data_IF_921995032419
#
_entry.id   IF_921995032419
#
_cell.length_a   1.000
_cell.length_b   1.000
_cell.length_c   1.000
_cell.angle_alpha   90.00
_cell.angle_beta   90.00
_cell.angle_gamma   90.00
#
_symmetry.space_group_name_H-M   'P 1'
#
loop_
_entity.id
_entity.type
_entity.pdbx_description
1 polymer ?
#
# COMPACT_ATOMS: atom_id res chain seq x y z
N UNK A 1 -21.93 26.54 -28.97
CA UNK A 1 -21.78 25.22 -28.36
C UNK A 1 -20.34 24.54 -28.45
N UNK A 2 -20.26 25.31 -26.71
CA UNK A 2 -18.81 25.04 -26.16
C UNK A 2 -19.08 23.62 -25.81
N UNK A 3 -18.66 22.67 -25.94
CA UNK A 3 -17.95 21.03 -25.91
C UNK A 3 -17.10 21.37 -24.62
N UNK A 4 -17.78 21.48 -23.08
CA UNK A 4 -16.88 21.32 -22.27
C UNK A 4 -15.98 19.96 -22.29
N UNK A 5 -15.35 19.40 -22.27
CA UNK A 5 -14.69 17.83 -22.62
C UNK A 5 -14.65 17.94 -20.44
N UNK A 6 -15.46 16.90 -20.59
CA UNK A 6 -15.25 16.50 -19.03
C UNK A 6 -13.60 16.21 -18.58
N UNK A 7 -13.02 16.52 -17.68
CA UNK A 7 -11.37 16.49 -17.57
C UNK A 7 -11.56 15.42 -16.61
N UNK A 8 -11.10 14.16 -16.86
CA UNK A 8 -11.33 12.95 -16.43
C UNK A 8 -10.17 12.99 -15.32
N UNK A 9 -10.48 12.98 -14.45
CA UNK A 9 -9.91 13.50 -12.88
C UNK A 9 -8.51 12.37 -12.75
N UNK A 10 -7.10 12.33 -12.95
CA UNK A 10 -6.34 11.65 -13.30
C UNK A 10 -6.04 11.78 -11.39
N UNK A 11 -6.31 12.25 -10.80
CA UNK A 11 -6.54 11.81 -9.40
C UNK A 11 -7.03 10.16 -8.80
N UNK A 12 -7.43 9.69 -9.01
CA UNK A 12 -7.80 8.09 -9.21
C UNK A 12 -6.22 7.59 -9.74
N UNK A 13 -5.84 7.34 -10.52
CA UNK A 13 -4.69 7.13 -11.30
C UNK A 13 -3.55 7.30 -10.72
N UNK A 14 -3.22 8.74 -10.11
CA UNK A 14 -1.62 8.71 -9.25
C UNK A 14 -1.84 8.02 -8.04
N UNK A 15 -3.01 8.33 -6.97
CA UNK A 15 -3.70 7.94 -5.99
C UNK A 15 -3.82 5.87 -5.87
N UNK A 16 -3.71 5.38 -7.32
CA UNK A 16 -3.23 3.76 -7.01
C UNK A 16 -1.90 3.91 -7.79
N UNK A 17 -1.02 4.73 -8.12
CA UNK A 17 0.18 4.56 -8.39
C UNK A 17 0.70 5.01 -6.67
N UNK A 18 0.54 5.53 -6.24
CA UNK A 18 1.34 5.75 -4.89
C UNK A 18 0.89 4.70 -3.92
N UNK A 19 -0.27 3.78 -3.70
CA UNK A 19 -0.48 2.71 -3.18
C UNK A 19 0.19 1.29 -3.59
N UNK A 20 0.16 1.16 -4.83
CA UNK A 20 1.49 0.69 -5.94
C UNK A 20 2.62 0.48 -4.95
N UNK A 21 3.19 1.92 -5.09
CA UNK A 21 4.66 1.93 -4.56
C UNK A 21 4.70 1.86 -3.03
N UNK A 22 3.77 2.24 -2.17
CA UNK A 22 3.68 2.13 -1.25
C UNK A 22 4.05 0.66 -0.34
N UNK A 23 3.00 -0.47 -1.45
CA UNK A 23 3.47 -2.07 -1.03
C UNK A 23 4.69 -2.29 -1.32
N UNK A 24 5.25 -1.76 -2.16
CA UNK A 24 6.77 -2.20 -3.23
C UNK A 24 7.81 -1.85 -2.23
N UNK A 25 7.43 -0.97 -1.28
CA UNK A 25 8.42 0.25 -0.24
C UNK A 25 8.27 -0.83 0.78
N UNK A 26 7.54 -1.55 1.58
CA UNK A 26 7.16 -2.53 2.57
C UNK A 26 7.07 -3.77 2.35
N UNK A 27 6.86 -4.43 0.91
CA UNK A 27 7.49 -5.46 0.72
C UNK A 27 8.96 -5.37 0.55
N UNK A 28 9.73 -4.60 0.04
CA UNK A 28 10.75 -5.12 -0.19
C UNK A 28 11.82 -4.42 1.49
N UNK A 29 10.92 -3.87 2.50
CA UNK A 29 10.98 -3.72 3.70
C UNK A 29 11.39 -4.88 4.48
N UNK A 30 10.38 -5.69 4.09
CA UNK A 30 9.96 -7.37 4.40
C UNK A 30 11.19 -8.34 4.32
N UNK A 31 11.14 -8.28 2.91
CA UNK A 31 12.32 -9.05 2.41
C UNK A 31 13.52 -9.17 2.74
N UNK A 32 14.14 -7.65 2.51
CA UNK A 32 15.19 -7.03 3.35
C UNK A 32 15.64 -7.57 4.73
N UNK A 33 14.51 -7.50 5.72
CA UNK A 33 14.65 -7.85 7.06
C UNK A 33 14.85 -9.44 7.27
N UNK A 34 13.73 -10.17 6.48
CA UNK A 34 14.32 -11.84 6.34
C UNK A 34 15.84 -11.80 5.95
N UNK A 35 16.09 -11.16 4.72
CA UNK A 35 17.33 -11.63 4.14
C UNK A 35 18.66 -11.55 4.58
N UNK A 36 18.62 -9.93 5.68
CA UNK A 36 19.93 -9.43 7.06
C UNK A 36 19.47 -10.19 8.02
N UNK A 37 19.05 -10.97 8.69
CA UNK A 37 19.17 -11.32 9.72
C UNK A 37 20.06 -11.68 10.42
N UNK A 38 21.30 -10.99 11.11
CA UNK A 38 21.73 -11.41 11.84
C UNK A 38 21.02 -10.49 13.34
N UNK A 39 20.92 -12.09 14.09
CA UNK A 39 20.88 -11.64 15.54
C UNK A 39 19.52 -10.59 16.24
N UNK A 40 18.22 -10.61 15.45
CA UNK A 40 17.71 -9.61 16.64
C UNK A 40 16.10 -10.06 16.32
N UNK A 41 15.38 -10.30 15.21
CA UNK A 41 13.86 -10.11 15.16
C UNK A 41 13.79 -11.78 14.78
N UNK A 42 12.41 -11.93 15.86
CA UNK A 42 12.13 -13.38 15.74
C UNK A 42 11.09 -13.59 14.85
N UNK A 43 10.82 -15.13 14.55
CA UNK A 43 9.99 -15.43 13.45
C UNK A 43 8.72 -14.54 13.52
N UNK A 44 7.92 -15.04 14.86
CA UNK A 44 7.30 -13.92 15.19
C UNK A 44 7.00 -12.58 15.01
N UNK A 45 7.48 -12.09 15.30
CA UNK A 45 8.05 -10.15 14.84
C UNK A 45 8.08 -9.80 13.71
N UNK A 46 8.39 -10.60 12.89
CA UNK A 46 8.43 -10.52 11.56
C UNK A 46 6.87 -10.56 11.10
N UNK A 47 6.50 -11.55 11.49
CA UNK A 47 4.93 -12.12 10.70
C UNK A 47 3.87 -10.62 11.40
N UNK A 48 4.79 -10.31 12.96
CA UNK A 48 3.49 -8.93 13.32
C UNK A 48 4.11 -7.77 12.75
N UNK A 49 5.06 -7.58 12.66
CA UNK A 49 5.55 -6.59 11.37
C UNK A 49 4.67 -6.56 10.69
N UNK A 50 4.84 -7.37 9.08
CA UNK A 50 4.43 -7.63 8.12
C UNK A 50 2.86 -7.92 7.72
N UNK A 51 2.59 -8.62 8.73
CA UNK A 51 0.88 -8.75 8.82
C UNK A 51 0.06 -7.43 9.21
N UNK A 52 0.80 -6.29 10.26
CA UNK A 52 0.22 -5.19 10.94
C UNK A 52 0.61 -4.37 9.52
N UNK A 53 1.75 -4.35 8.94
CA UNK A 53 1.76 -3.53 7.39
C UNK A 53 0.55 -3.94 6.42
N UNK A 54 0.26 -5.48 6.24
CA UNK A 54 -0.65 -5.89 5.22
C UNK A 54 -1.83 -5.85 5.94
N UNK A 55 -2.31 -5.46 6.80
CA UNK A 55 -3.67 -5.02 7.64
C UNK A 55 -3.98 -3.58 7.13
N UNK A 56 -2.90 -2.84 7.56
CA UNK A 56 -2.54 -1.45 7.36
C UNK A 56 -3.18 -0.76 5.99
N UNK A 57 -2.58 -1.50 4.62
CA UNK A 57 -3.08 -1.74 3.63
C UNK A 57 -4.23 -2.01 2.90
N UNK A 58 -4.66 -2.77 3.54
CA UNK A 58 -5.76 -3.69 3.54
C UNK A 58 -7.02 -2.27 4.32
N UNK A 59 -6.68 -1.94 4.75
CA UNK A 59 -7.99 -1.33 6.30
C UNK A 59 -7.87 0.21 4.42
N UNK A 60 -7.07 0.96 4.61
CA UNK A 60 -6.84 1.38 3.81
C UNK A 60 -7.71 1.58 2.27
N UNK A 61 -7.42 0.21 1.39
CA UNK A 61 -8.20 -0.21 0.37
C UNK A 61 -9.77 -0.04 0.85
N UNK A 62 -10.25 -1.06 1.92
CA UNK A 62 -11.87 -1.06 2.22
C UNK A 62 -12.31 0.00 2.50
N UNK A 63 -11.49 0.97 3.25
CA UNK A 63 -11.88 2.54 3.22
C UNK A 63 -11.91 3.04 1.99
N UNK A 64 -10.96 2.91 1.09
CA UNK A 64 -11.36 3.67 -0.04
C UNK A 64 -12.35 2.91 -0.64
N UNK A 65 -12.58 1.67 -1.02
CA UNK A 65 -13.89 1.22 -1.35
C UNK A 65 -14.90 1.44 -1.36
N UNK A 66 -15.24 1.95 0.27
CA UNK A 66 -16.24 2.53 1.07
C UNK A 66 -16.79 3.87 0.82
N UNK A 67 -15.58 4.50 0.23
CA UNK A 67 -16.22 6.14 -0.04
C UNK A 67 -16.44 6.41 -1.38
N UNK A 68 -16.98 5.45 -2.39
CA UNK A 68 -16.63 5.31 -3.71
C UNK A 68 -18.73 4.92 -3.89
N UNK A 69 -19.35 5.23 -2.73
CA UNK A 69 -20.90 4.72 -2.83
C UNK A 69 -21.36 6.30 -1.47
#
# INVERSE_FOLDING_TARGET
MSEEQPRESVWPAVRLVVLVVAGMIVGNVLVTLLMTRDTGLGPDEALAFGGGAALGLLIEFALFRRKKR
#
